data_IF_703467630140
#
_entry.id   IF_703467630140
#
_cell.length_a   1.000
_cell.length_b   1.000
_cell.length_c   1.000
_cell.angle_alpha   90.00
_cell.angle_beta   90.00
_cell.angle_gamma   90.00
#
_symmetry.space_group_name_H-M   'P 1'
#
loop_
_entity.id
_entity.type
_entity.pdbx_description
1 polymer ?
#
# COMPACT_ATOMS: atom_id res chain seq x y z
N UNK A 1 30.51 -13.14 -24.82
CA UNK A 1 28.80 -13.57 -24.27
C UNK A 1 27.85 -13.00 -25.15
N UNK A 2 27.67 -13.40 -26.29
CA UNK A 2 26.75 -12.45 -27.17
C UNK A 2 26.01 -13.72 -27.85
N UNK A 3 25.22 -14.96 -27.08
CA UNK A 3 24.54 -15.70 -27.86
C UNK A 3 22.97 -15.98 -26.83
N UNK A 4 22.34 -15.27 -26.43
CA UNK A 4 21.22 -15.12 -25.54
C UNK A 4 20.30 -14.24 -25.91
N UNK A 5 20.46 -13.96 -26.89
CA UNK A 5 19.40 -11.77 -27.04
C UNK A 5 18.20 -12.43 -28.53
N UNK A 6 18.32 -13.76 -29.06
CA UNK A 6 17.60 -14.02 -30.09
C UNK A 6 16.58 -14.59 -30.25
N UNK A 7 16.22 -14.99 -28.49
CA UNK A 7 14.88 -16.04 -28.33
C UNK A 7 13.57 -15.46 -27.41
N UNK A 8 13.78 -14.29 -27.49
CA UNK A 8 12.47 -13.55 -27.05
C UNK A 8 11.51 -12.43 -27.78
N UNK A 9 11.27 -13.20 -29.07
CA UNK A 9 10.78 -12.63 -30.16
C UNK A 9 9.23 -12.63 -30.45
N UNK A 10 8.68 -13.56 -29.56
CA UNK A 10 7.59 -14.37 -29.64
C UNK A 10 6.31 -14.38 -28.38
N UNK A 11 5.84 -13.53 -27.99
CA UNK A 11 5.07 -13.53 -27.26
C UNK A 11 4.31 -12.01 -27.52
N UNK A 12 3.26 -12.03 -28.10
CA UNK A 12 1.94 -11.02 -28.35
C UNK A 12 1.07 -10.47 -27.44
N UNK A 13 1.73 -9.54 -26.54
CA UNK A 13 0.38 -8.93 -25.83
C UNK A 13 -0.50 -8.41 -26.92
N UNK A 14 -2.11 -9.10 -26.30
CA UNK A 14 -2.98 -8.50 -26.79
C UNK A 14 -2.89 -6.90 -26.41
N UNK A 15 -3.43 -6.01 -27.37
CA UNK A 15 -4.50 -5.06 -26.89
C UNK A 15 -6.01 -5.08 -26.62
N UNK A 16 -6.10 -4.37 -25.25
CA UNK A 16 -7.05 -4.37 -24.87
C UNK A 16 -7.96 -2.98 -25.13
N UNK A 17 -8.55 -2.66 -26.42
CA UNK A 17 -9.32 -1.92 -26.71
C UNK A 17 -10.67 -1.20 -26.22
N UNK A 18 -10.55 -0.42 -25.52
CA UNK A 18 -12.10 0.46 -24.48
C UNK A 18 -12.68 1.08 -25.75
N UNK A 19 -13.87 0.58 -26.15
CA UNK A 19 -14.71 1.51 -26.81
C UNK A 19 -15.74 1.24 -26.30
N UNK A 20 -16.69 2.02 -25.81
CA UNK A 20 -18.17 2.35 -25.93
C UNK A 20 -19.12 1.84 -25.44
N UNK A 21 -19.58 1.84 -24.32
CA UNK A 21 -21.43 1.63 -24.70
C UNK A 21 -22.51 3.30 -23.93
N UNK A 22 -22.99 2.96 -24.75
CA UNK A 22 -23.67 4.23 -24.60
C UNK A 22 -25.00 4.63 -23.23
N UNK A 23 -25.18 5.91 -23.95
CA UNK A 23 -26.83 6.63 -22.25
C UNK A 23 -27.79 5.74 -23.10
N UNK A 24 -28.62 5.81 -22.34
CA UNK A 24 -30.22 5.67 -22.48
C UNK A 24 -31.00 3.99 -22.52
N UNK A 25 -31.81 3.68 -21.29
CA UNK A 25 -33.33 3.30 -21.31
C UNK A 25 -33.11 2.82 -20.22
N UNK A 26 -34.42 3.38 -19.19
CA UNK A 26 -36.00 3.28 -18.85
C UNK A 26 -36.43 1.78 -18.38
N UNK A 27 -37.00 1.88 -17.43
CA UNK A 27 -37.27 0.38 -17.23
C UNK A 27 -37.76 0.49 -15.95
N UNK A 28 -38.93 0.77 -15.05
CA UNK A 28 -40.29 0.77 -14.39
C UNK A 28 -40.02 0.07 -12.90
N UNK A 29 -40.82 0.97 -12.05
CA UNK A 29 -41.27 0.16 -10.74
C UNK A 29 -42.51 -0.93 -11.04
N UNK A 30 -42.10 -1.17 -10.03
CA UNK A 30 -43.56 -2.36 -10.05
C UNK A 30 -43.80 -2.02 -8.27
N UNK A 31 -45.05 -1.63 -7.93
CA UNK A 31 -45.88 -1.28 -7.09
C UNK A 31 -46.14 -2.84 -6.62
N UNK A 32 -46.24 -2.87 -4.99
CA UNK A 32 -47.54 -2.98 -4.50
C UNK A 32 -47.69 -4.78 -4.36
N UNK A 33 -47.22 -5.18 -3.28
CA UNK A 33 -47.93 -6.18 -2.14
C UNK A 33 -48.10 -6.19 -0.78
N UNK A 34 -49.51 -6.06 -0.78
CA UNK A 34 -50.35 -4.97 0.41
C UNK A 34 -49.92 -5.50 2.02
N UNK A 35 -50.04 -4.38 2.58
CA UNK A 35 -50.05 -4.49 4.32
C UNK A 35 -51.33 -4.66 4.91
N UNK A 36 -51.98 -5.65 4.89
CA UNK A 36 -53.13 -6.04 6.03
C UNK A 36 -52.60 -5.36 7.43
N UNK A 37 -53.14 -4.31 7.59
CA UNK A 37 -52.91 -3.76 9.34
C UNK A 37 -53.53 -4.54 10.30
N UNK A 38 -53.04 -5.09 11.27
CA UNK A 38 -53.16 -5.45 12.56
C UNK A 38 -53.12 -4.58 13.70
N UNK A 39 -54.61 -4.56 14.45
CA UNK A 39 -54.51 -3.59 15.39
C UNK A 39 -54.21 -3.72 16.39
N UNK A 40 -53.36 -3.65 16.79
CA UNK A 40 -53.57 -3.52 18.54
C UNK A 40 -52.10 -2.29 18.78
N UNK A 41 -52.50 -0.82 19.22
CA UNK A 41 -51.44 -0.32 19.70
C UNK A 41 -50.42 -1.21 20.40
N UNK A 42 -49.09 -0.84 20.56
CA UNK A 42 -48.07 -0.76 21.74
C UNK A 42 -46.70 -1.09 20.67
N UNK A 43 -46.26 0.40 20.70
CA UNK A 43 -44.74 0.64 20.17
C UNK A 43 -43.88 -0.13 20.71
N UNK A 44 -43.12 -0.84 19.05
CA UNK A 44 -42.20 -1.67 19.74
C UNK A 44 -40.94 -1.20 19.92
N UNK A 45 -40.73 -0.61 21.34
CA UNK A 45 -39.11 -0.33 22.20
C UNK A 45 -38.23 -0.78 20.80
N UNK A 46 -37.27 -0.53 20.29
CA UNK A 46 -36.01 -1.11 20.19
C UNK A 46 -35.15 -1.84 21.34
N UNK A 47 -35.53 -2.93 22.18
CA UNK A 47 -34.64 -3.15 22.84
C UNK A 47 -33.44 -3.54 22.36
N UNK A 48 -32.10 -3.23 22.41
CA UNK A 48 -30.98 -3.32 22.01
C UNK A 48 -30.74 -4.56 22.80
N UNK A 49 -30.35 -5.68 22.51
CA UNK A 49 -29.72 -6.79 23.07
C UNK A 49 -28.32 -6.25 23.71
N UNK A 50 -28.24 -6.38 24.94
CA UNK A 50 -26.83 -5.97 25.99
C UNK A 50 -26.47 -7.62 25.86
N UNK A 51 -25.70 -7.71 24.82
CA UNK A 51 -24.91 -8.89 24.95
C UNK A 51 -23.53 -8.46 26.32
N UNK A 52 -23.93 -9.36 27.44
CA UNK A 52 -22.92 -8.80 28.79
C UNK A 52 -21.74 -9.42 28.42
N UNK A 53 -20.93 -8.53 27.89
CA UNK A 53 -19.47 -8.11 27.78
C UNK A 53 -18.82 -7.25 29.12
N UNK A 54 -17.94 -8.13 30.16
CA UNK A 54 -17.33 -7.56 30.56
C UNK A 54 -17.05 -6.25 30.65
N UNK A 55 -17.11 -5.28 31.31
CA UNK A 55 -17.07 -3.85 30.98
C UNK A 55 -15.36 -2.95 31.38
N UNK A 56 -13.95 -4.51 30.95
CA UNK A 56 -13.02 -4.07 31.07
C UNK A 56 -12.30 -4.08 29.79
N UNK A 57 -12.07 -2.85 29.03
CA UNK A 57 -11.60 -2.78 27.25
C UNK A 57 -12.12 -1.64 26.38
N UNK A 58 -12.86 -0.84 26.58
CA UNK A 58 -13.10 0.41 25.76
C UNK A 58 -12.13 1.43 25.82
N UNK A 59 -11.43 1.01 26.61
CA UNK A 59 -10.74 2.66 26.28
C UNK A 59 -9.45 1.88 25.53
N UNK A 60 -8.51 0.90 25.51
CA UNK A 60 -7.63 0.49 25.18
C UNK A 60 -7.30 -0.16 23.27
N UNK A 61 -8.19 -0.27 22.76
CA UNK A 61 -8.79 -0.83 21.88
C UNK A 61 -8.69 0.65 20.71
N UNK A 62 -9.36 2.12 21.52
CA UNK A 62 -9.27 3.08 20.58
C UNK A 62 -7.95 3.56 20.31
N UNK A 63 -7.60 3.87 21.91
CA UNK A 63 -5.88 4.13 21.68
C UNK A 63 -4.73 4.06 20.90
N UNK A 64 -5.18 2.54 20.54
CA UNK A 64 -4.02 2.09 19.64
C UNK A 64 -4.30 1.81 18.05
N UNK A 65 -5.08 2.05 17.77
CA UNK A 65 -6.09 2.67 16.79
C UNK A 65 -5.28 3.92 16.45
N UNK A 66 -5.36 5.01 17.35
CA UNK A 66 -5.17 6.18 17.11
C UNK A 66 -3.70 6.36 16.85
N UNK A 67 -2.66 5.47 17.32
CA UNK A 67 -1.40 5.43 17.54
C UNK A 67 -1.09 5.24 16.15
N UNK A 68 -1.53 3.61 15.29
CA UNK A 68 -1.64 3.57 14.35
C UNK A 68 -1.93 4.46 12.89
N UNK A 69 -3.13 4.83 13.52
CA UNK A 69 -3.43 6.10 12.88
C UNK A 69 -2.32 7.61 12.44
N UNK A 70 -1.73 7.46 13.67
CA UNK A 70 -0.43 8.60 13.85
C UNK A 70 0.47 8.06 12.95
N UNK A 71 1.21 7.64 13.00
CA UNK A 71 2.18 6.18 12.10
C UNK A 71 1.64 6.46 11.02
N UNK A 72 0.66 5.95 10.00
CA UNK A 72 0.18 5.66 9.20
C UNK A 72 0.09 7.60 8.05
N UNK A 73 0.22 8.65 9.22
CA UNK A 73 -0.18 9.88 8.89
C UNK A 73 1.24 10.49 8.28
N UNK A 74 2.17 10.12 9.81
CA UNK A 74 3.56 10.69 9.59
C UNK A 74 4.13 10.37 9.01
N UNK A 75 4.01 8.61 8.08
CA UNK A 75 4.82 7.82 6.58
C UNK A 75 4.33 8.55 5.58
N UNK A 76 2.84 8.79 5.15
CA UNK A 76 2.13 9.43 4.33
C UNK A 76 2.63 10.88 4.51
N UNK A 77 3.22 11.54 5.14
CA UNK A 77 3.76 13.23 5.58
C UNK A 77 5.34 13.11 4.44
N UNK A 78 6.10 11.87 5.10
CA UNK A 78 7.26 11.72 4.95
C UNK A 78 7.22 11.58 3.03
N UNK A 79 6.41 10.32 2.74
CA UNK A 79 6.28 10.08 1.18
C UNK A 79 6.06 11.70 0.31
N UNK A 80 4.96 12.74 1.17
CA UNK A 80 4.38 13.57 0.08
C UNK A 80 5.43 14.37 -0.10
N UNK A 81 6.42 14.47 1.23
CA UNK A 81 7.57 15.42 1.30
C UNK A 81 8.85 14.62 0.47
N UNK A 82 8.99 13.64 0.22
CA UNK A 82 9.78 13.14 -0.13
C UNK A 82 9.31 13.26 -1.92
N UNK A 83 8.31 13.41 -2.41
CA UNK A 83 7.68 13.57 -3.55
C UNK A 83 8.11 15.79 -3.94
N UNK A 84 8.03 16.09 -3.02
CA UNK A 84 8.12 17.56 -3.06
C UNK A 84 9.45 18.08 -3.39
N UNK A 85 10.71 16.98 -2.33
CA UNK A 85 12.03 17.40 -3.15
C UNK A 85 12.10 16.92 -4.23
N UNK A 86 11.89 16.11 -5.04
CA UNK A 86 11.45 15.68 -6.74
C UNK A 86 11.29 16.68 -7.44
N UNK A 87 9.98 17.02 -7.05
CA UNK A 87 9.55 17.99 -8.16
C UNK A 87 10.73 19.59 -7.93
N UNK A 88 11.25 19.59 -6.88
CA UNK A 88 12.06 20.88 -6.75
C UNK A 88 13.39 20.33 -7.41
N UNK A 89 14.02 18.86 -7.79
CA UNK A 89 15.27 18.98 -8.60
C UNK A 89 14.86 19.05 -9.73
N UNK A 90 13.49 18.55 -10.51
CA UNK A 90 13.29 19.35 -12.27
C UNK A 90 13.73 20.66 -12.25
N UNK A 91 13.22 21.66 -11.95
CA UNK A 91 13.76 23.03 -12.65
C UNK A 91 14.97 23.05 -12.08
N UNK A 92 15.62 22.73 -11.27
CA UNK A 92 17.50 22.64 -11.18
C UNK A 92 18.11 21.74 -12.17
N UNK A 93 17.52 20.96 -12.41
CA UNK A 93 18.33 19.96 -13.50
C UNK A 93 17.54 21.11 -15.23
N UNK A 94 16.81 21.73 -15.13
CA UNK A 94 16.07 22.21 -16.61
C UNK A 94 17.20 23.69 -16.34
N UNK A 95 17.78 23.82 -15.08
CA UNK A 95 18.31 25.44 -15.29
C UNK A 95 19.73 25.47 -15.42
N UNK A 96 20.25 24.25 -14.87
CA UNK A 96 21.57 23.60 -14.80
C UNK A 96 21.90 23.56 -16.97
N UNK A 97 21.28 22.77 -17.36
CA UNK A 97 21.41 22.90 -18.94
C UNK A 97 21.08 24.26 -19.42
N UNK A 98 20.10 24.72 -18.82
CA UNK A 98 20.53 26.51 -19.84
C UNK A 98 21.57 27.21 -19.18
N UNK A 99 22.23 26.88 -18.11
CA UNK A 99 23.51 28.42 -17.50
C UNK A 99 24.53 27.75 -17.67
N UNK A 100 25.11 28.62 -18.45
CA UNK A 100 26.76 28.64 -18.61
C UNK A 100 27.81 29.39 -18.16
N UNK A 101 27.26 30.10 -16.76
CA UNK A 101 27.97 30.93 -15.78
C UNK A 101 28.15 30.17 -14.92
N UNK A 102 30.03 30.20 -14.71
CA UNK A 102 30.22 28.97 -13.55
C UNK A 102 29.88 29.41 -12.64
N UNK A 103 29.82 30.61 -12.01
CA UNK A 103 29.15 30.86 -10.56
C UNK A 103 27.75 30.57 -9.99
N UNK A 104 27.16 30.45 -11.47
CA UNK A 104 25.65 30.25 -10.61
C UNK A 104 26.07 28.57 -10.77
N UNK A 105 26.49 27.84 -12.14
CA UNK A 105 26.94 26.66 -11.65
C UNK A 105 26.92 25.54 -11.22
N UNK A 106 28.08 26.01 -10.18
CA UNK A 106 28.55 25.58 -8.81
C UNK A 106 27.26 25.64 -7.98
N UNK A 107 26.91 26.71 -8.13
CA UNK A 107 25.61 27.07 -6.47
C UNK A 107 24.40 25.74 -6.58
N UNK A 108 23.44 26.02 -8.71
CA UNK A 108 22.66 24.92 -8.85
C UNK A 108 23.45 23.82 -8.58
N UNK A 109 24.31 23.19 -8.88
CA UNK A 109 25.10 21.61 -8.38
C UNK A 109 25.43 21.81 -7.06
N UNK A 110 25.54 22.24 -5.82
CA UNK A 110 25.39 22.55 -4.57
C UNK A 110 24.14 22.23 -4.33
N UNK A 111 23.21 22.79 -4.90
CA UNK A 111 21.42 22.64 -4.68
C UNK A 111 20.93 21.48 -5.19
N UNK A 112 21.27 20.53 -6.13
CA UNK A 112 20.88 19.58 -6.39
C UNK A 112 21.67 18.53 -5.46
N UNK A 113 23.12 18.81 -5.45
CA UNK A 113 23.37 17.77 -4.48
C UNK A 113 22.90 17.49 -3.24
N UNK A 114 22.56 18.72 -2.86
CA UNK A 114 21.86 19.00 -1.06
C UNK A 114 20.21 18.00 -1.29
N UNK A 115 19.70 18.27 -2.28
CA UNK A 115 18.22 18.05 -2.63
C UNK A 115 18.53 16.09 -2.69
N UNK A 116 19.28 15.59 -3.24
CA UNK A 116 19.65 14.20 -3.74
C UNK A 116 19.61 13.60 -2.26
N UNK A 117 20.87 14.15 -1.62
CA UNK A 117 21.13 13.51 0.32
C UNK A 117 20.12 13.70 0.11
N UNK A 118 18.81 14.60 0.79
CA UNK A 118 17.68 14.86 1.34
C UNK A 118 16.72 14.07 1.18
N UNK A 119 16.75 13.70 -0.50
CA UNK A 119 15.57 12.74 -0.97
C UNK A 119 15.90 11.41 -0.59
N UNK A 120 17.45 10.79 -0.40
CA UNK A 120 17.99 9.67 -0.11
C UNK A 120 17.61 9.32 1.27
N UNK A 121 17.92 10.44 2.19
CA UNK A 121 17.66 9.95 3.92
C UNK A 121 16.12 9.83 3.69
N UNK A 122 15.22 10.77 3.55
CA UNK A 122 13.68 10.43 3.20
C UNK A 122 13.48 9.23 3.18
N UNK A 123 14.19 8.94 1.65
CA UNK A 123 13.60 7.33 1.19
C UNK A 123 13.71 6.30 1.65
N UNK A 124 15.52 6.18 2.41
CA UNK A 124 15.79 5.43 3.46
C UNK A 124 14.80 5.21 4.48
N UNK A 125 14.77 6.49 5.07
CA UNK A 125 13.61 6.24 6.18
C UNK A 125 12.61 5.53 6.16
N UNK A 126 11.78 6.22 4.69
CA UNK A 126 9.74 5.42 4.59
C UNK A 126 10.41 4.41 4.37
N UNK A 127 11.37 3.68 3.56
CA UNK A 127 11.65 2.36 3.97
C UNK A 127 11.61 1.41 5.21
N UNK A 128 12.39 1.83 5.99
CA UNK A 128 12.65 1.53 7.26
C UNK A 128 11.26 1.61 8.14
N UNK A 129 10.53 2.78 8.00
CA UNK A 129 9.26 2.50 9.02
C UNK A 129 8.10 2.13 8.19
N UNK A 130 8.45 1.99 6.88
CA UNK A 130 7.21 0.79 6.05
C UNK A 130 7.74 -0.61 6.46
N UNK A 131 8.96 -1.40 6.79
CA UNK A 131 9.34 -2.45 7.70
C UNK A 131 9.19 -2.38 8.64
N UNK A 132 9.05 -2.06 9.20
CA UNK A 132 8.46 -1.68 10.87
C UNK A 132 7.08 -1.63 10.77
N UNK A 133 6.76 -0.92 10.38
CA UNK A 133 5.34 -1.03 10.27
C UNK A 133 4.41 -2.63 9.58
N UNK A 134 5.18 -3.10 8.58
CA UNK A 134 5.21 -5.09 8.12
C UNK A 134 5.27 -5.60 9.47
N UNK A 135 6.14 -5.63 9.98
CA UNK A 135 6.27 -6.32 11.36
C UNK A 135 5.37 -6.28 12.50
N UNK A 136 5.03 -5.07 12.70
CA UNK A 136 3.98 -4.58 13.94
C UNK A 136 2.54 -5.23 13.42
N UNK A 137 2.35 -5.09 11.99
CA UNK A 137 1.06 -5.57 11.16
C UNK A 137 1.20 -7.05 11.98
N UNK A 138 2.25 -8.19 11.28
CA UNK A 138 2.78 -9.07 11.41
C UNK A 138 2.03 -9.68 13.24
N UNK A 139 3.04 -8.89 13.88
CA UNK A 139 2.75 -9.55 15.49
C UNK A 139 1.31 -9.16 16.00
N UNK A 140 0.79 -8.35 15.39
CA UNK A 140 -0.69 -7.76 15.68
C UNK A 140 -1.06 -8.83 15.41
N UNK A 141 -1.56 -9.71 13.49
CA UNK A 141 -2.29 -10.24 13.85
C UNK A 141 -2.02 -12.11 14.74
N UNK A 142 -1.06 -12.59 14.53
CA UNK A 142 -0.31 -13.43 16.15
C UNK A 142 -0.82 -13.10 17.38
N UNK A 143 -1.07 -11.78 17.77
CA UNK A 143 -1.43 -11.56 19.32
C UNK A 143 -2.75 -11.18 19.23
N UNK A 144 -3.99 -11.10 18.34
CA UNK A 144 -5.13 -10.58 17.92
C UNK A 144 -5.90 -11.52 17.07
N UNK A 145 -5.63 -12.52 17.35
CA UNK A 145 -6.31 -13.23 15.97
C UNK A 145 -7.89 -12.96 15.59
N UNK A 146 -8.97 -12.58 16.62
CA UNK A 146 -10.03 -12.08 16.45
C UNK A 146 -10.44 -10.73 16.01
N UNK A 147 -9.16 -9.78 16.06
CA UNK A 147 -9.11 -8.42 15.33
C UNK A 147 -9.35 -8.40 14.23
N UNK A 148 -10.02 -8.97 13.48
CA UNK A 148 -9.54 -8.86 12.11
C UNK A 148 -9.75 -8.10 11.63
N UNK A 149 -10.99 -7.27 11.56
CA UNK A 149 -11.33 -6.07 11.17
C UNK A 149 -10.32 -4.89 11.26
N UNK A 150 -9.57 -4.73 12.27
CA UNK A 150 -8.38 -3.62 12.47
C UNK A 150 -7.41 -4.66 11.63
N UNK A 151 -7.00 -5.58 12.00
CA UNK A 151 -5.82 -6.54 10.89
C UNK A 151 -5.95 -6.10 9.54
N UNK A 152 -7.38 -5.90 8.98
CA UNK A 152 -7.55 -5.43 7.13
C UNK A 152 -7.19 -4.31 7.21
N UNK A 153 -7.51 -3.26 8.20
CA UNK A 153 -7.35 -2.14 8.08
C UNK A 153 -5.80 -1.68 8.24
N UNK A 154 -5.21 -2.71 8.84
CA UNK A 154 -3.84 -2.14 8.95
C UNK A 154 -3.03 -2.61 7.53
N UNK A 155 -3.50 -3.72 7.56
CA UNK A 155 -2.77 -4.59 5.88
C UNK A 155 -2.61 -3.22 4.83
N UNK A 156 -4.30 -3.13 5.07
CA UNK A 156 -4.58 -2.27 3.76
C UNK A 156 -3.92 -0.77 4.00
N UNK A 157 -3.68 -0.50 4.82
CA UNK A 157 -3.54 0.96 4.82
C UNK A 157 -1.90 1.06 4.82
N UNK A 158 -1.08 0.09 5.14
CA UNK A 158 0.66 -0.53 4.94
C UNK A 158 0.58 -0.94 3.44
N UNK A 159 -0.17 -1.25 2.51
CA UNK A 159 -0.28 -1.32 1.43
C UNK A 159 -0.62 -0.22 0.08
N UNK A 160 -1.02 0.63 0.96
CA UNK A 160 -1.64 2.22 0.02
C UNK A 160 -0.39 2.62 0.34
N UNK A 161 0.46 2.60 1.23
CA UNK A 161 1.63 3.51 1.00
C UNK A 161 2.91 3.23 0.60
N UNK A 162 3.30 1.68 0.34
CA UNK A 162 3.61 1.14 -0.28
C UNK A 162 4.01 0.95 -1.36
N UNK A 163 2.64 1.42 -2.08
CA UNK A 163 2.10 1.76 -3.54
C UNK A 163 2.79 3.21 -4.09
N UNK A 164 2.04 4.27 -2.84
CA UNK A 164 2.73 5.53 -2.60
C UNK A 164 4.12 5.83 -3.01
N UNK A 165 4.80 5.22 -2.22
CA UNK A 165 6.36 5.49 -2.52
C UNK A 165 6.67 4.98 -3.42
N UNK A 166 6.65 4.06 -3.92
CA UNK A 166 7.37 2.93 -5.24
C UNK A 166 7.08 4.03 -6.13
N UNK A 167 5.22 4.37 -6.19
CA UNK A 167 5.06 5.57 -7.71
C UNK A 167 6.10 6.66 -7.79
N UNK A 168 6.18 6.82 -6.21
CA UNK A 168 7.46 7.99 -6.16
C UNK A 168 9.16 7.86 -6.27
N UNK A 169 9.08 6.47 -6.23
CA UNK A 169 10.46 6.18 -6.23
C UNK A 169 10.84 5.79 -8.11
N UNK A 170 9.28 5.45 -8.64
CA UNK A 170 9.60 4.95 -10.34
C UNK A 170 9.74 6.75 -10.65
N UNK A 171 8.75 8.04 -10.53
CA UNK A 171 9.06 8.96 -11.01
C UNK A 171 10.37 9.45 -10.57
N UNK A 172 11.20 9.51 -9.57
CA UNK A 172 12.44 9.74 -9.29
C UNK A 172 13.51 9.06 -9.94
N UNK A 173 13.49 7.61 -10.37
CA UNK A 173 14.46 7.11 -11.42
C UNK A 173 14.13 7.67 -12.54
N UNK A 174 13.28 7.69 -13.14
CA UNK A 174 12.66 8.53 -14.96
C UNK A 174 13.39 9.69 -14.93
N UNK A 175 13.11 10.79 -13.69
CA UNK A 175 14.24 11.96 -13.47
C UNK A 175 16.01 11.40 -13.21
N UNK A 176 15.54 10.79 -13.01
CA UNK A 176 17.45 10.59 -12.71
C UNK A 176 18.28 10.04 -14.16
N UNK A 177 17.29 9.02 -14.59
CA UNK A 177 17.69 8.45 -15.81
C UNK A 177 17.69 9.22 -16.99
N UNK A 178 16.49 10.70 -17.09
CA UNK A 178 16.36 11.52 -18.79
C UNK A 178 17.72 12.57 -18.32
N UNK A 179 18.11 12.49 -16.83
CA UNK A 179 19.48 13.91 -16.75
C UNK A 179 20.02 13.08 -16.82
N UNK A 180 20.47 11.89 -17.03
CA UNK A 180 21.94 11.23 -17.30
C UNK A 180 22.02 11.03 -18.85
N UNK A 181 20.43 11.05 -19.60
CA UNK A 181 20.86 10.48 -20.91
C UNK A 181 21.22 12.07 -21.78
N UNK A 182 20.12 13.67 -21.22
CA UNK A 182 20.84 14.23 -21.73
C UNK A 182 22.32 14.98 -20.95
N UNK A 183 22.93 14.53 -20.07
CA UNK A 183 24.40 14.75 -19.86
C UNK A 183 25.13 13.88 -20.84
N UNK A 184 24.76 13.11 -21.40
CA UNK A 184 25.49 12.03 -21.92
C UNK A 184 25.24 12.80 -23.40
N UNK A 185 24.20 12.93 -23.83
CA UNK A 185 24.26 13.73 -25.33
C UNK A 185 24.97 14.88 -25.12
N UNK A 186 25.21 15.76 -24.07
CA UNK A 186 25.51 17.16 -23.87
C UNK A 186 27.45 16.48 -24.03
N UNK A 187 28.08 15.77 -23.38
CA UNK A 187 29.03 15.10 -23.45
C UNK A 187 29.63 14.95 -24.74
N UNK A 188 28.51 13.57 -25.84
CA UNK A 188 28.79 13.12 -27.15
C UNK A 188 29.20 14.77 -28.16
N UNK A 189 28.27 15.34 -27.96
CA UNK A 189 28.45 16.47 -28.27
C UNK A 189 29.88 17.83 -28.47
N UNK A 190 30.08 17.33 -27.31
CA UNK A 190 31.25 18.35 -26.67
C UNK A 190 32.39 17.47 -27.35
N UNK A 191 32.70 15.96 -27.19
CA UNK A 191 33.43 14.87 -27.49
C UNK A 191 34.01 15.47 -29.58
N UNK A 192 32.25 15.49 -29.84
CA UNK A 192 32.59 15.52 -31.73
C UNK A 192 32.85 16.96 -32.04
N UNK A 193 32.62 18.30 -30.91
CA UNK A 193 33.32 19.34 -31.02
C UNK A 193 34.90 19.71 -31.08
N UNK A 194 35.11 19.08 -30.34
CA UNK A 194 36.63 19.07 -29.80
C UNK A 194 37.45 18.41 -31.12
N UNK A 195 37.16 17.18 -31.48
CA UNK A 195 37.49 15.72 -32.35
C UNK A 195 35.98 15.89 -33.28
N UNK A 196 35.69 16.44 -34.66
CA UNK A 196 35.12 16.39 -35.18
C UNK A 196 35.01 14.47 -36.49
N UNK A 197 36.38 14.12 -36.41
CA UNK A 197 36.78 12.56 -36.58
C UNK A 197 36.10 11.04 -35.87
N UNK A 198 35.64 11.77 -34.59
CA UNK A 198 35.12 10.28 -33.71
C UNK A 198 33.88 9.94 -34.68
N UNK A 199 34.52 8.40 -34.35
CA UNK A 199 33.27 7.73 -34.66
C UNK A 199 32.62 6.95 -33.13
N UNK A 200 31.28 6.97 -33.39
CA UNK A 200 30.05 6.62 -31.80
C UNK A 200 30.48 5.73 -31.61
N UNK A 201 31.35 4.94 -31.55
CA UNK A 201 31.96 4.19 -30.27
C UNK A 201 33.63 4.67 -29.35
N UNK A 202 34.07 5.18 -30.57
CA UNK A 202 34.93 6.12 -29.57
C UNK A 202 34.56 7.09 -28.96
N UNK A 203 33.17 8.18 -29.58
CA UNK A 203 32.54 9.01 -28.56
C UNK A 203 32.28 8.44 -27.22
N UNK A 204 31.84 7.69 -27.39
CA UNK A 204 31.04 6.24 -26.01
C UNK A 204 32.10 6.34 -25.24
N UNK A 205 33.78 5.45 -25.48
CA UNK A 205 34.74 5.08 -24.78
C UNK A 205 35.40 6.07 -24.01
N UNK A 206 35.11 7.48 -24.98
CA UNK A 206 36.00 8.27 -24.31
C UNK A 206 34.92 9.76 -23.39
N UNK A 207 33.88 9.59 -23.61
CA UNK A 207 32.96 9.83 -22.94
C UNK A 207 32.84 8.97 -21.33
N UNK A 208 33.37 7.60 -21.37
CA UNK A 208 33.51 6.91 -20.30
C UNK A 208 34.76 7.39 -19.64
N UNK A 209 35.88 7.12 -20.50
CA UNK A 209 37.06 7.95 -20.18
C UNK A 209 37.67 9.29 -20.66
N UNK A 210 37.07 9.95 -20.34
CA UNK A 210 37.85 11.63 -20.61
C UNK A 210 39.14 11.91 -20.90
N UNK A 211 39.99 11.47 -20.03
CA UNK A 211 41.53 11.33 -19.46
C UNK A 211 42.56 10.68 -20.94
N UNK A 212 41.65 9.67 -21.36
CA UNK A 212 42.03 9.30 -23.05
C UNK A 212 42.20 10.00 -23.92
N UNK A 213 41.30 10.79 -24.20
CA UNK A 213 41.23 11.98 -25.23
C UNK A 213 42.98 12.56 -25.35
N UNK A 214 43.47 13.86 -24.16
CA UNK A 214 44.58 13.95 -24.17
C UNK A 214 45.60 13.00 -25.00
N UNK A 215 45.92 12.21 -24.62
CA UNK A 215 47.01 11.18 -25.23
C UNK A 215 46.67 10.89 -27.47
N UNK A 216 45.16 10.55 -27.15
CA UNK A 216 44.97 10.11 -28.17
C UNK A 216 45.05 11.21 -29.40
N UNK A 217 44.59 12.60 -28.92
CA UNK A 217 45.21 14.04 -29.62
C UNK A 217 46.77 14.30 -29.58
N UNK A 218 47.49 13.76 -29.01
CA UNK A 218 48.59 14.37 -28.80
C UNK A 218 49.61 13.55 -29.89
N UNK A 219 48.72 12.39 -30.13
CA UNK A 219 49.41 11.17 -31.08
C UNK A 219 49.11 11.42 -32.47
N UNK A 220 48.21 12.48 -32.83
CA UNK A 220 47.41 12.84 -34.20
C UNK A 220 48.21 14.28 -34.56
N UNK A 221 48.33 15.09 -33.45
CA UNK A 221 48.91 16.51 -33.60
C UNK A 221 49.98 16.72 -32.61
N UNK A 222 51.17 16.48 -32.42
CA UNK A 222 52.32 16.80 -31.46
C UNK A 222 52.28 18.32 -30.83
N UNK A 223 51.84 18.82 -31.93
CA UNK A 223 52.17 20.86 -31.74
C UNK A 223 50.97 21.49 -31.66
N UNK A 224 50.28 20.05 -31.36
CA UNK A 224 48.44 20.83 -30.07
C UNK A 224 49.01 21.84 -29.12
N UNK A 225 48.13 22.92 -28.98
CA UNK A 225 47.75 23.80 -28.21
C UNK A 225 47.31 23.01 -26.36
N UNK A 226 48.17 22.08 -25.61
CA UNK A 226 47.35 22.06 -25.00
C UNK A 226 46.82 22.67 -23.79
N UNK A 227 46.79 23.74 -23.66
CA UNK A 227 46.30 25.02 -22.42
C UNK A 227 44.53 24.87 -22.65
N UNK A 228 44.52 24.98 -23.48
CA UNK A 228 42.84 25.04 -23.75
C UNK A 228 42.49 23.70 -23.78
N UNK A 229 42.65 22.60 -24.73
CA UNK A 229 42.54 21.32 -24.02
C UNK A 229 42.24 20.87 -22.57
N UNK A 230 43.20 20.94 -22.09
CA UNK A 230 43.46 20.42 -20.82
C UNK A 230 41.90 21.16 -19.68
N UNK A 231 41.65 22.12 -20.25
CA UNK A 231 40.90 22.83 -19.19
C UNK A 231 39.57 22.10 -20.28
N UNK A 232 39.33 22.01 -21.41
CA UNK A 232 38.02 20.86 -21.57
C UNK A 232 37.86 19.71 -21.41
N UNK A 233 39.55 19.27 -20.98
CA UNK A 233 38.94 17.85 -20.57
C UNK A 233 38.54 17.50 -19.33
N UNK A 234 39.03 18.91 -18.30
CA UNK A 234 38.66 19.09 -17.04
C UNK A 234 37.16 18.90 -17.03
N UNK A 235 36.62 19.57 -17.75
CA UNK A 235 35.02 19.95 -17.81
C UNK A 235 33.93 18.62 -18.94
N UNK A 236 34.77 17.68 -19.09
CA UNK A 236 34.45 16.48 -19.71
C UNK A 236 34.27 15.65 -18.04
N UNK A 237 35.36 15.44 -17.44
CA UNK A 237 35.91 14.94 -16.21
C UNK A 237 35.01 14.84 -15.39
N UNK A 238 34.58 16.49 -15.18
CA UNK A 238 33.73 16.83 -14.12
C UNK A 238 32.01 16.09 -14.59
N UNK A 239 32.09 16.20 -15.62
CA UNK A 239 30.38 15.81 -16.58
C UNK A 239 30.09 14.32 -16.08
N UNK A 240 31.76 13.75 -16.37
CA UNK A 240 31.56 11.69 -15.81
C UNK A 240 31.39 11.73 -14.63
N UNK A 241 32.25 11.83 -13.45
CA UNK A 241 31.75 12.47 -12.40
C UNK A 241 30.24 12.53 -11.91
N UNK A 242 29.64 13.45 -12.20
CA UNK A 242 28.32 13.77 -12.27
C UNK A 242 27.19 12.59 -12.79
N UNK A 243 27.81 12.21 -13.99
CA UNK A 243 27.28 10.65 -14.73
C UNK A 243 27.44 9.91 -13.28
N UNK A 244 28.29 9.53 -13.44
CA UNK A 244 28.75 8.46 -11.89
C UNK A 244 27.87 8.35 -10.96
N UNK A 245 27.84 9.32 -10.12
CA UNK A 245 26.58 9.76 -9.28
C UNK A 245 25.04 9.60 -9.39
N UNK A 246 24.21 10.14 -10.89
CA UNK A 246 23.50 10.06 -11.69
C UNK A 246 23.05 8.18 -11.65
N UNK A 247 23.54 7.56 -11.85
CA UNK A 247 24.04 5.75 -12.12
C UNK A 247 24.06 5.47 -10.60
N UNK A 248 24.49 5.61 -10.07
CA UNK A 248 24.80 5.50 -8.22
C UNK A 248 23.42 5.87 -8.11
N UNK A 249 22.80 6.96 -8.10
CA UNK A 249 21.31 6.77 -7.77
C UNK A 249 20.10 6.24 -8.22
N UNK A 250 20.47 6.17 -9.27
CA UNK A 250 19.50 5.30 -10.43
C UNK A 250 19.46 3.67 -9.70
N UNK A 251 20.91 3.75 -9.61
CA UNK A 251 20.84 1.68 -8.48
C UNK A 251 20.42 1.28 -7.87
N UNK A 252 20.68 2.70 -6.27
CA UNK A 252 20.11 2.69 -5.27
C UNK A 252 18.47 2.54 -5.17
N UNK A 253 17.89 3.45 -6.54
CA UNK A 253 16.44 3.81 -6.51
C UNK A 253 16.23 2.08 -7.30
N UNK A 254 16.81 1.60 -7.66
CA UNK A 254 16.62 0.04 -8.12
C UNK A 254 16.53 -1.09 -7.08
N UNK A 255 17.39 -0.94 -6.64
CA UNK A 255 17.56 -1.64 -5.36
C UNK A 255 16.60 -1.71 -4.07
N UNK A 256 15.58 -0.28 -3.97
CA UNK A 256 14.95 0.06 -2.85
C UNK A 256 13.89 -0.47 -3.70
N UNK A 257 13.36 -0.75 -5.09
CA UNK A 257 12.28 -0.90 -5.64
C UNK A 257 12.16 -2.45 -5.75
N UNK A 258 13.21 -3.10 -5.44
CA UNK A 258 13.63 -4.99 -5.39
C UNK A 258 13.05 -4.66 -3.88
N UNK A 259 13.48 -4.23 -2.78
CA UNK A 259 13.20 -4.19 -1.15
C UNK A 259 12.01 -3.59 -1.13
N UNK A 260 11.32 -2.81 -1.64
CA UNK A 260 9.72 -2.68 -1.79
C UNK A 260 8.75 -3.61 -2.42
N UNK A 261 9.27 -4.62 -3.38
CA UNK A 261 8.87 -5.29 -3.86
C UNK A 261 8.54 -6.95 -3.36
N UNK A 262 9.34 -7.25 -2.12
CA UNK A 262 9.36 -8.06 -1.00
C UNK A 262 8.97 -8.06 -0.02
N UNK A 263 8.56 -6.42 0.45
CA UNK A 263 8.06 -5.99 1.60
C UNK A 263 6.03 -6.34 1.05
N UNK A 264 5.34 -6.08 -0.48
CA UNK A 264 4.02 -6.35 -0.88
C UNK A 264 3.93 -7.69 -0.80
N UNK A 265 5.29 -8.73 -1.13
CA UNK A 265 4.55 -10.08 -1.48
C UNK A 265 4.82 -10.39 0.39
N UNK A 266 5.53 -10.15 0.92
CA UNK A 266 5.03 -10.92 2.56
C UNK A 266 3.75 -10.46 3.15
N UNK A 267 3.15 -9.57 2.83
CA UNK A 267 2.20 -9.33 3.36
C UNK A 267 0.64 -10.23 2.66
N UNK A 268 1.29 -10.95 0.84
CA UNK A 268 -0.30 -11.63 0.84
C UNK A 268 -0.73 -13.01 1.68
N UNK A 269 0.66 -13.24 2.77
CA UNK A 269 0.34 -14.43 3.56
C UNK A 269 -0.66 -14.06 4.96
N UNK A 270 -0.54 -13.03 5.42
CA UNK A 270 -0.50 -12.08 5.97
C UNK A 270 -2.78 -11.76 5.81
N UNK A 271 -2.90 -11.76 4.88
CA UNK A 271 -4.60 -11.34 4.44
C UNK A 271 -5.04 -12.79 4.20
N UNK A 272 -4.40 -13.61 3.90
CA UNK A 272 -5.44 -15.28 3.99
C UNK A 272 -5.65 -15.69 5.24
N UNK A 273 -4.49 -15.29 5.98
CA UNK A 273 -4.79 -15.71 7.63
C UNK A 273 -5.93 -14.91 8.16
N UNK A 274 -5.89 -13.47 7.57
CA UNK A 274 -7.28 -12.70 8.06
C UNK A 274 -8.34 -13.34 7.99
N UNK A 275 -8.57 -13.74 6.19
CA UNK A 275 -9.88 -13.69 5.17
C UNK A 275 -9.84 -15.40 6.05
N UNK A 276 -9.63 -16.48 6.18
CA UNK A 276 -9.85 -17.95 7.15
C UNK A 276 -10.31 -17.31 8.58
N UNK A 277 -9.91 -16.24 9.49
CA UNK A 277 -10.24 -16.24 10.61
C UNK A 277 -11.32 -15.36 9.99
N UNK A 278 -12.29 -14.76 9.03
CA UNK A 278 -13.18 -13.94 8.96
C UNK A 278 -13.78 -14.92 8.62
N UNK A 279 -13.45 -15.73 7.91
CA UNK A 279 -14.74 -17.09 7.36
C UNK A 279 -15.28 -17.56 8.93
N UNK A 280 -14.43 -18.48 9.64
CA UNK A 280 -14.22 -18.96 10.44
C UNK A 280 -15.37 -17.88 11.91
N UNK A 281 -15.31 -16.70 11.62
CA UNK A 281 -15.65 -16.07 12.67
C UNK A 281 -17.18 -15.49 12.02
N UNK A 282 -17.78 -16.17 10.98
CA UNK A 282 -18.67 -15.94 10.22
C UNK A 282 -19.52 -16.77 10.65
N UNK A 283 -18.43 -17.99 10.17
CA UNK A 283 -19.18 -19.84 10.54
C UNK A 283 -20.24 -20.22 11.83
N UNK A 284 -19.16 -19.28 12.47
CA UNK A 284 -19.14 -19.39 14.41
C UNK A 284 -20.93 -18.46 14.41
N UNK A 285 -20.89 -17.21 13.90
CA UNK A 285 -21.97 -16.65 14.33
C UNK A 285 -23.20 -17.22 13.83
N UNK A 286 -22.80 -17.76 12.62
CA UNK A 286 -24.38 -18.41 11.61
C UNK A 286 -24.39 -19.73 12.48
N UNK A 287 -23.80 -20.41 13.10
CA UNK A 287 -23.97 -21.55 14.47
C UNK A 287 -24.75 -21.34 15.59
N UNK A 288 -24.03 -20.01 15.79
CA UNK A 288 -24.62 -19.52 17.18
C UNK A 288 -25.94 -18.56 17.03
N UNK A 289 -26.49 -18.29 15.78
CA UNK A 289 -27.86 -17.93 15.33
C UNK A 289 -28.67 -18.77 15.29
N UNK A 290 -28.15 -20.15 14.77
CA UNK A 290 -28.87 -21.21 14.62
C UNK A 290 -28.75 -22.24 15.97
N UNK A 291 -28.00 -22.22 16.80
CA UNK A 291 -28.67 -22.89 18.39
C UNK A 291 -29.60 -22.01 18.86
N UNK A 292 -29.26 -20.40 18.67
CA UNK A 292 -30.56 -19.58 19.06
C UNK A 292 -31.75 -19.97 19.01
N UNK A 293 -31.77 -19.95 17.80
CA UNK A 293 -33.37 -20.25 17.14
C UNK A 293 -34.13 -21.75 17.54
N UNK A 294 -33.06 -22.50 17.70
CA UNK A 294 -33.00 -23.98 18.63
C UNK A 294 -33.45 -24.17 20.02
N UNK A 295 -32.91 -23.02 20.38
CA UNK A 295 -33.05 -22.96 22.05
C UNK A 295 -34.83 -22.12 21.87
N UNK A 296 -34.50 -21.13 21.72
CA UNK A 296 -35.98 -20.79 21.17
C UNK A 296 -37.19 -21.62 20.81
N UNK A 297 -36.97 -22.46 20.01
CA UNK A 297 -37.68 -23.47 20.16
C UNK A 297 -38.01 -24.55 21.18
N UNK A 298 -37.04 -25.34 21.26
CA UNK A 298 -37.08 -25.90 22.65
C UNK A 298 -37.61 -25.08 23.86
N UNK A 299 -37.52 -24.06 24.02
CA UNK A 299 -38.39 -23.06 25.32
C UNK A 299 -39.81 -23.42 24.78
N UNK A 300 -40.22 -23.22 23.89
CA UNK A 300 -41.43 -22.61 23.67
C UNK A 300 -42.11 -24.19 24.17
N UNK A 301 -41.66 -25.43 23.80
CA UNK A 301 -41.97 -26.45 23.92
C UNK A 301 -41.87 -27.11 25.31
N UNK A 302 -40.78 -26.57 26.00
CA UNK A 302 -40.79 -27.05 27.39
C UNK A 302 -41.87 -26.11 28.37
N UNK A 303 -42.22 -24.93 27.59
CA UNK A 303 -43.58 -24.30 28.55
C UNK A 303 -44.80 -25.07 28.33
N UNK A 304 -45.06 -25.46 27.00
CA UNK A 304 -46.14 -26.28 27.09
C UNK A 304 -46.18 -28.15 27.42
N UNK A 305 -45.22 -28.23 27.97
CA UNK A 305 -44.54 -29.91 28.31
C UNK A 305 -45.00 -29.27 30.85
N UNK A 306 -44.52 -28.19 31.01
CA UNK A 306 -44.69 -28.01 31.84
C UNK A 306 -46.05 -27.13 32.59
N UNK A 307 -46.86 -27.04 31.67
CA UNK A 307 -48.25 -26.73 31.87
C UNK A 307 -49.06 -27.77 31.83
N UNK A 308 -48.90 -29.08 31.13
CA UNK A 308 -49.45 -30.31 30.98
C UNK A 308 -49.63 -30.89 32.83
N UNK A 309 -47.97 -30.99 33.17
CA UNK A 309 -47.45 -31.39 34.25
C UNK A 309 -48.27 -30.69 35.43
N UNK A 310 -48.41 -29.08 35.55
CA UNK A 310 -48.96 -28.33 36.19
C UNK A 310 -50.94 -28.79 36.60
N UNK A 311 -51.55 -29.04 35.47
CA UNK A 311 -52.30 -29.73 35.13
C UNK A 311 -52.79 -31.16 36.09
N UNK A 312 -52.03 -31.73 35.35
CA UNK A 312 -52.05 -32.85 36.37
C UNK A 312 -51.53 -33.35 37.58
N UNK A 313 -51.10 -32.11 38.13
CA UNK A 313 -51.02 -32.42 39.66
C UNK A 313 -52.48 -31.71 40.20
N UNK A 314 -52.57 -30.44 39.83
CA UNK A 314 -54.12 -29.84 40.16
C UNK A 314 -54.97 -31.12 40.39
N UNK A 315 -55.04 -32.08 39.27
CA UNK A 315 -55.95 -33.09 39.18
C UNK A 315 -55.69 -33.90 40.51
N UNK A 316 -54.72 -34.18 40.53
CA UNK A 316 -54.32 -34.83 41.90
C UNK A 316 -54.62 -34.58 43.11
N UNK A 317 -54.44 -33.06 43.44
CA UNK A 317 -55.02 -32.43 44.32
C UNK A 317 -56.32 -32.92 44.60
N UNK A 318 -57.10 -32.10 43.53
CA UNK A 318 -58.47 -32.26 43.80
C UNK A 318 -59.34 -33.64 44.27
N UNK A 319 -58.32 -34.55 43.28
CA UNK A 319 -59.07 -36.12 43.69
C UNK A 319 -58.50 -36.77 45.14
N UNK A 320 -57.63 -35.79 45.57
CA UNK A 320 -57.68 -36.10 47.00
C UNK A 320 -58.08 -35.48 48.15
N UNK A 321 -58.42 -34.02 47.64
CA UNK A 321 -58.98 -33.37 48.77
C UNK A 321 -60.34 -33.40 48.60
N UNK A 322 -61.04 -33.60 47.50
CA UNK A 322 -62.56 -33.66 47.61
C UNK A 322 -63.09 -34.81 48.33
N UNK A 323 -62.95 -36.38 48.23
CA UNK A 323 -63.16 -37.22 48.77
C UNK A 323 -63.20 -36.83 50.30
N UNK A 324 -61.68 -36.32 50.88
CA UNK A 324 -61.85 -36.14 52.37
C UNK A 324 -62.69 -35.12 53.13
N UNK A 325 -63.21 -33.96 51.99
CA UNK A 325 -63.70 -32.94 52.59
C UNK A 325 -65.25 -33.52 52.34
N UNK A 326 -65.84 -34.45 51.37
CA UNK A 326 -66.74 -34.87 51.26
C UNK A 326 -67.45 -35.83 52.56
N UNK A 327 -66.28 -37.09 53.18
CA UNK A 327 -65.97 -37.71 54.23
C UNK A 327 -65.89 -36.91 55.53
N UNK A 328 -65.50 -35.62 55.62
CA UNK A 328 -65.40 -34.86 56.64
C UNK A 328 -67.09 -34.03 56.90
N UNK A 329 -67.98 -33.99 55.76
CA UNK A 329 -68.79 -33.24 55.83
C UNK A 329 -69.54 -34.05 56.08
N UNK A 330 -70.17 -35.54 55.57
CA UNK A 330 -71.05 -36.57 55.99
C UNK A 330 -70.92 -37.11 57.58
N UNK A 331 -69.11 -36.84 58.03
CA UNK A 331 -69.55 -37.50 59.84
C UNK A 331 -69.58 -36.33 60.64
N UNK A 332 -69.84 -35.26 60.34
CA UNK A 332 -70.36 -33.72 60.99
C UNK A 332 -71.48 -33.34 60.89
#
# INVERSE_FOLDING_TARGET
>A
MQDRLSEVKGAGIPAVSVSGVDSTATASTPDSCEIAADKDGHEAEFVAAEGSGSPDGEGACDSFLVDFFGQVNELSNQIVFYRNLLMQLRPLYMERAATSEKGKVALIQSDIATLQRRAQEVAQKVKLDLKDMADDNRRFCEQHPTRTGEARIRVNQHQRLIRQFMRATEEYERLQAQQKENMQGMMYTKLRSIHPGLDDDQVRDLAEKPETLRPMLQEEEPDLELGTLNVEIADLEMRNREIAALEESIRELHQMFLDLSVLVESQGELIDQIESNVQSTRKSVKQGVKNLQRARGLQRCSHKLMWCIIILLIILIVAIVVPVVVTTVRNG
#
